data_IF_430101614062
#
_entry.id   IF_430101614062
#
_cell.length_a   1.000
_cell.length_b   1.000
_cell.length_c   1.000
_cell.angle_alpha   90.00
_cell.angle_beta   90.00
_cell.angle_gamma   90.00
#
_symmetry.space_group_name_H-M   'P 1'
#
loop_
_entity.id
_entity.type
_entity.pdbx_description
1 polymer ?
#
# COMPACT_ATOMS: atom_id res chain seq x y z
N UNK A 1 -1.20 -5.29 -10.43
CA UNK A 1 -0.64 -4.65 -9.78
C UNK A 1 1.18 -3.86 -10.28
N UNK A 2 1.23 -2.99 -10.00
CA UNK A 2 2.66 -2.41 -10.70
C UNK A 2 3.35 -2.27 -10.13
N UNK A 3 4.38 -3.01 -10.40
CA UNK A 3 5.77 -3.07 -9.76
C UNK A 3 5.83 -4.10 -8.36
N UNK A 4 7.25 -4.55 -8.34
CA UNK A 4 7.64 -5.04 -6.91
C UNK A 4 7.46 -4.02 -5.72
N UNK A 5 7.06 -3.64 -5.13
CA UNK A 5 7.14 -2.39 -3.98
C UNK A 5 6.43 -3.34 -2.84
N UNK A 6 7.59 -2.89 -1.46
CA UNK A 6 7.21 -3.41 -0.24
C UNK A 6 6.74 -1.71 0.45
N UNK A 7 6.08 -2.57 1.69
CA UNK A 7 5.77 -1.50 2.13
C UNK A 7 5.91 -1.62 3.67
N UNK A 8 6.90 -0.71 4.55
CA UNK A 8 6.55 -0.43 5.94
C UNK A 8 6.29 0.30 6.55
N UNK A 9 5.76 0.26 7.70
CA UNK A 9 5.46 1.36 8.53
C UNK A 9 6.13 2.08 9.20
N UNK A 10 5.77 3.53 8.93
CA UNK A 10 6.51 4.86 9.12
C UNK A 10 6.07 5.50 9.89
N UNK A 11 6.28 6.76 10.85
CA UNK A 11 6.02 7.48 11.51
C UNK A 11 6.45 8.73 11.08
N UNK A 12 5.92 10.30 11.42
CA UNK A 12 5.81 11.31 11.19
C UNK A 12 6.90 11.95 12.39
N UNK A 13 8.02 12.35 11.72
CA UNK A 13 8.99 12.90 12.91
C UNK A 13 8.42 13.89 13.80
N UNK A 14 8.25 14.96 12.88
CA UNK A 14 6.91 16.05 13.83
C UNK A 14 5.77 15.38 14.50
N UNK A 15 5.07 14.60 13.95
CA UNK A 15 3.79 13.88 14.63
C UNK A 15 3.84 12.63 14.82
N UNK A 16 4.18 11.77 16.38
CA UNK A 16 4.59 10.31 16.30
C UNK A 16 2.94 9.81 16.15
N UNK A 17 1.74 11.05 16.43
CA UNK A 17 0.03 9.89 16.40
C UNK A 17 -0.04 9.18 14.95
N UNK A 18 0.62 10.08 14.23
CA UNK A 18 -0.13 9.10 12.35
C UNK A 18 0.60 8.06 12.31
N UNK A 19 0.06 7.13 12.48
CA UNK A 19 0.42 5.79 11.36
C UNK A 19 -0.07 5.99 10.57
N UNK A 20 1.69 6.34 9.59
CA UNK A 20 2.05 6.07 8.46
C UNK A 20 2.64 4.56 7.59
N UNK A 21 2.60 4.44 6.58
CA UNK A 21 3.17 3.61 5.61
C UNK A 21 4.12 4.03 4.46
N UNK A 22 5.04 4.20 4.28
CA UNK A 22 6.11 4.17 3.13
C UNK A 22 6.37 2.68 2.19
N UNK A 23 5.62 3.17 1.31
CA UNK A 23 5.49 1.81 0.20
C UNK A 23 7.09 2.46 -0.59
N UNK A 24 7.98 1.28 -1.11
CA UNK A 24 8.80 1.66 -1.79
C UNK A 24 8.92 0.93 -3.10
N UNK A 25 9.27 1.70 -4.00
CA UNK A 25 9.34 1.10 -5.22
C UNK A 25 11.05 1.36 -5.95
N UNK A 26 11.44 0.12 -6.23
CA UNK A 26 12.37 0.52 -6.96
C UNK A 26 12.47 1.24 -8.43
N UNK A 27 13.33 2.47 -8.15
CA UNK A 27 12.72 3.77 -9.34
C UNK A 27 13.29 3.40 -10.79
N UNK A 28 14.62 1.86 -11.21
CA UNK A 28 14.28 1.33 -12.01
C UNK A 28 13.00 0.86 -12.73
N UNK A 29 12.52 0.76 -12.10
CA UNK A 29 10.70 -0.13 -12.41
C UNK A 29 9.98 1.22 -12.15
N UNK A 30 10.32 2.37 -11.65
CA UNK A 30 9.26 3.37 -11.98
C UNK A 30 8.96 3.94 -13.01
N UNK A 31 8.01 3.72 -13.86
CA UNK A 31 7.85 4.52 -15.85
C UNK A 31 7.14 5.81 -15.42
N UNK A 32 7.25 6.41 -15.91
CA UNK A 32 6.51 7.74 -16.22
C UNK A 32 4.81 7.78 -15.82
N UNK A 33 4.43 6.80 -16.30
CA UNK A 33 3.09 6.22 -16.06
C UNK A 33 2.71 6.28 -14.81
N UNK A 34 3.33 6.06 -13.74
CA UNK A 34 3.10 5.90 -12.14
C UNK A 34 3.26 6.83 -11.23
N UNK A 35 4.65 8.00 -12.30
CA UNK A 35 4.25 9.20 -11.55
C UNK A 35 3.39 9.76 -11.89
N UNK A 36 2.46 10.00 -13.26
CA UNK A 36 1.10 10.48 -13.65
C UNK A 36 0.37 9.75 -12.69
N UNK A 37 0.16 9.05 -12.42
CA UNK A 37 -0.89 7.97 -11.33
C UNK A 37 -0.59 8.59 -10.33
N UNK A 38 0.25 8.78 -9.76
CA UNK A 38 0.69 9.21 -8.36
C UNK A 38 0.04 10.34 -8.17
N UNK A 39 0.05 11.48 -9.21
CA UNK A 39 -0.24 12.51 -9.35
C UNK A 39 -1.70 13.04 -9.40
N UNK A 40 -2.74 11.73 -10.56
CA UNK A 40 -3.63 11.93 -10.35
C UNK A 40 -4.40 11.35 -8.96
N UNK A 41 -3.81 10.74 -8.32
CA UNK A 41 -4.25 10.38 -6.70
C UNK A 41 -4.17 11.09 -5.60
N UNK A 42 -3.17 12.10 -5.79
CA UNK A 42 -3.12 13.22 -5.07
C UNK A 42 -4.44 14.07 -4.69
N UNK A 43 -5.28 14.25 -5.92
CA UNK A 43 -6.42 14.78 -6.23
C UNK A 43 -7.49 14.80 -5.93
N UNK A 44 -7.60 13.28 -6.03
CA UNK A 44 -8.83 12.43 -5.22
C UNK A 44 -9.12 12.71 -3.87
N UNK A 45 -10.46 12.75 -3.23
CA UNK A 45 -10.74 13.06 -1.36
C UNK A 45 -11.05 12.28 -1.32
N UNK A 46 -10.40 12.09 0.27
CA UNK A 46 -10.26 10.98 0.98
C UNK A 46 -11.51 9.97 1.38
N UNK A 47 -11.30 9.25 1.25
CA UNK A 47 -12.18 8.14 1.52
C UNK A 47 -12.04 6.68 2.14
N UNK A 48 -12.70 6.21 3.09
CA UNK A 48 -12.14 5.04 4.09
C UNK A 48 -12.11 4.02 3.38
N UNK A 49 -12.23 3.76 1.91
CA UNK A 49 -12.41 2.09 1.59
C UNK A 49 -10.71 2.77 0.29
N UNK A 50 -10.31 3.70 0.12
CA UNK A 50 -8.93 3.79 -0.35
C UNK A 50 -8.01 4.37 0.31
N UNK A 51 -6.70 4.01 -0.35
CA UNK A 51 -5.77 4.14 0.91
C UNK A 51 -5.22 5.78 0.47
N UNK A 52 -5.08 7.14 0.52
CA UNK A 52 -4.35 7.98 0.35
C UNK A 52 -3.25 7.82 0.20
N UNK A 53 -2.41 8.82 -1.12
CA UNK A 53 -1.25 9.24 -1.21
C UNK A 53 -1.19 10.37 -0.23
N UNK A 54 -0.16 10.28 0.48
CA UNK A 54 -0.10 11.62 1.21
C UNK A 54 1.24 12.31 0.87
N UNK A 55 2.30 11.73 0.33
CA UNK A 55 3.15 12.43 -0.66
C UNK A 55 4.02 11.41 -1.09
N UNK A 56 5.04 11.49 -2.36
CA UNK A 56 5.60 11.02 -3.02
C UNK A 56 7.19 11.54 -2.74
N UNK A 57 8.13 10.93 -3.09
CA UNK A 57 9.59 11.59 -3.26
C UNK A 57 10.54 10.18 -4.25
N UNK A 58 11.39 10.62 -4.53
CA UNK A 58 13.14 10.12 -4.95
C UNK A 58 13.56 10.37 -3.84
N UNK A 59 14.02 9.04 -3.30
CA UNK A 59 14.76 8.54 -2.40
C UNK A 59 16.23 7.83 -2.41
N UNK A 60 17.38 7.60 -1.70
CA UNK A 60 18.44 6.59 -1.95
C UNK A 60 17.95 5.47 -0.52
N UNK A 61 17.58 4.42 -0.42
CA UNK A 61 17.34 3.05 0.73
C UNK A 61 18.74 2.16 0.28
N UNK A 62 19.08 1.27 1.14
CA UNK A 62 19.40 0.49 1.51
C UNK A 62 18.77 -0.93 0.76
N UNK A 63 19.57 -1.39 -0.17
CA UNK A 63 18.97 -2.38 -1.47
C UNK A 63 18.27 -3.89 -0.49
N UNK A 64 18.61 -4.09 0.91
CA UNK A 64 18.25 -5.07 1.55
C UNK A 64 16.83 -4.59 1.87
N UNK A 65 16.63 -3.49 1.69
CA UNK A 65 14.90 -2.80 1.71
C UNK A 65 13.89 -3.22 0.57
N UNK A 66 14.53 -2.87 -0.32
CA UNK A 66 13.77 -3.42 -2.10
C UNK A 66 13.67 -5.09 -2.21
N UNK A 67 14.97 -5.63 -1.75
CA UNK A 67 15.36 -7.04 -1.96
C UNK A 67 16.01 -7.82 -1.13
N UNK A 68 15.50 -8.13 0.05
CA UNK A 68 16.41 -9.24 1.16
C UNK A 68 17.26 -9.92 0.66
N UNK A 69 17.60 -10.35 -0.29
CA UNK A 69 18.19 -11.27 -1.06
C UNK A 69 19.65 -10.66 -1.82
N UNK A 70 19.36 -9.29 -1.98
CA UNK A 70 19.95 -8.57 -2.72
C UNK A 70 21.69 -8.32 -1.91
N UNK A 71 23.05 -7.94 -2.55
CA UNK A 71 23.95 -7.90 -1.25
C UNK A 71 23.80 -6.36 -0.95
N UNK A 72 24.92 -5.84 0.09
CA UNK A 72 25.43 -4.71 0.30
C UNK A 72 25.18 -3.59 -0.60
N UNK A 73 24.98 -2.16 0.05
CA UNK A 73 24.79 -0.75 -1.13
C UNK A 73 23.20 -0.37 -1.04
N UNK A 74 23.16 1.05 -1.42
CA UNK A 74 21.71 1.96 -1.38
C UNK A 74 21.67 1.44 -3.07
N UNK A 75 20.25 1.67 -3.27
CA UNK A 75 19.57 1.75 -4.05
C UNK A 75 18.52 3.22 -4.63
N UNK A 76 18.47 3.47 -5.42
CA UNK A 76 17.50 5.01 -5.92
C UNK A 76 16.22 4.12 -5.28
N UNK A 77 15.32 4.64 -4.78
CA UNK A 77 13.59 4.32 -4.84
C UNK A 77 12.82 5.66 -5.03
N UNK A 78 11.62 4.85 -5.39
CA UNK A 78 10.76 5.96 -4.96
C UNK A 78 10.02 5.49 -3.61
N UNK A 79 9.94 6.74 -2.90
CA UNK A 79 8.81 6.53 -1.81
C UNK A 79 7.39 6.93 -1.95
N UNK A 80 6.37 6.60 -1.58
CA UNK A 80 5.29 6.41 -1.85
C UNK A 80 4.71 7.14 -0.06
N UNK A 81 4.37 7.70 0.52
CA UNK A 81 3.98 8.01 1.79
C UNK A 81 2.01 7.66 1.79
N UNK A 82 2.00 6.59 2.34
CA UNK A 82 0.61 6.27 2.62
C UNK A 82 -0.06 6.98 4.21
N UNK A 83 -1.46 6.94 3.88
CA UNK A 83 -1.91 7.74 5.05
C UNK A 83 -2.38 6.23 5.94
N UNK A 84 -2.52 5.25 5.87
CA UNK A 84 -2.80 4.42 6.33
C UNK A 84 -1.63 3.11 5.74
N UNK A 85 -1.04 1.86 6.88
CA UNK A 85 -0.03 0.40 6.83
C UNK A 85 -1.50 -0.16 6.50
N UNK A 86 -0.95 -1.29 5.33
CA UNK A 86 -2.16 -2.18 4.98
C UNK A 86 -1.85 -3.54 6.07
N UNK A 87 -2.09 -4.16 6.72
CA UNK A 87 -1.96 -4.84 8.05
C UNK A 87 -1.88 -6.52 6.90
N UNK A 88 -2.18 -6.66 6.40
CA UNK A 88 -2.25 -7.60 5.52
C UNK A 88 -3.12 -7.61 3.90
N UNK A 89 -2.74 -8.81 2.99
CA UNK A 89 -3.48 -8.69 2.02
C UNK A 89 -5.16 -9.28 2.20
N UNK A 90 -5.75 -8.86 0.82
CA UNK A 90 -7.21 -9.53 1.28
C UNK A 90 -6.99 -10.93 1.43
N UNK A 91 -6.38 -11.63 0.51
CA UNK A 91 -5.76 -12.89 -0.05
C UNK A 91 -5.39 -13.77 1.40
N UNK A 92 -4.30 -13.04 2.01
CA UNK A 92 -3.92 -13.37 3.35
C UNK A 92 -5.40 -13.43 4.46
N UNK A 93 -5.43 -12.68 4.37
CA UNK A 93 -7.08 -11.92 5.78
C UNK A 93 -8.11 -13.46 5.36
N UNK A 94 -8.43 -13.80 3.96
CA UNK A 94 -9.44 -14.86 4.03
C UNK A 94 -8.54 -16.06 4.02
N UNK A 95 -7.38 -16.65 3.21
CA UNK A 95 -6.94 -17.75 4.21
C UNK A 95 -7.14 -17.97 5.42
N UNK A 96 -6.80 -17.05 5.90
CA UNK A 96 -6.77 -17.47 7.56
C UNK A 96 -8.22 -17.72 7.76
N UNK A 97 -9.56 -17.18 7.01
CA UNK A 97 -10.39 -17.12 8.13
C UNK A 97 -10.99 -18.78 7.06
N UNK A 98 -10.67 -19.12 5.90
CA UNK A 98 -11.26 -20.27 5.73
C UNK A 98 -10.56 -21.30 7.03
N UNK A 99 -9.35 -21.06 7.63
CA UNK A 99 -8.16 -22.11 7.86
C UNK A 99 -9.29 -22.54 10.15
N UNK A 100 -10.18 -21.61 10.15
CA UNK A 100 -11.06 -21.70 11.55
C UNK A 100 -12.10 -22.17 11.18
N UNK A 101 -12.35 -22.30 10.06
CA UNK A 101 -13.85 -23.67 9.78
C UNK A 101 -15.41 -23.38 10.23
N UNK A 102 -14.97 -22.04 10.00
CA UNK A 102 -16.61 -21.07 10.14
C UNK A 102 -16.98 -20.35 8.91
N UNK A 103 -18.15 -21.37 7.94
CA UNK A 103 -18.21 -20.74 7.00
C UNK A 103 -18.93 -19.47 6.55
N UNK A 104 -19.98 -20.14 7.81
CA UNK A 104 -21.03 -18.04 7.74
C UNK A 104 -20.51 -17.00 8.07
N UNK A 105 -18.65 -16.94 9.55
CA UNK A 105 -18.35 -15.93 9.53
C UNK A 105 -17.43 -15.34 7.88
N UNK A 106 -16.81 -16.54 7.64
CA UNK A 106 -15.96 -16.64 5.88
C UNK A 106 -16.48 -15.62 4.72
N UNK A 107 -18.40 -16.34 5.00
CA UNK A 107 -18.99 -15.32 3.68
C UNK A 107 -19.20 -13.88 3.92
N UNK A 108 -19.33 -14.07 5.35
CA UNK A 108 -20.03 -12.67 5.81
C UNK A 108 -18.85 -11.92 5.26
N UNK A 109 -17.45 -11.84 5.49
CA UNK A 109 -16.19 -11.24 5.87
C UNK A 109 -15.94 -11.07 4.30
N UNK A 110 -16.39 -11.65 3.30
CA UNK A 110 -16.23 -11.71 1.86
C UNK A 110 -17.69 -10.71 1.29
N UNK A 111 -18.66 -10.85 1.93
CA UNK A 111 -19.85 -9.70 1.75
C UNK A 111 -18.82 -8.35 2.29
N UNK A 112 -18.64 -8.48 3.33
CA UNK A 112 -18.17 -6.85 3.66
C UNK A 112 -17.35 -6.64 3.01
N UNK A 113 -16.37 -7.00 2.79
CA UNK A 113 -15.19 -6.88 1.90
C UNK A 113 -15.38 -6.42 0.33
N UNK A 114 -16.78 -7.06 -0.26
CA UNK A 114 -16.89 -6.80 -1.66
C UNK A 114 -17.98 -5.33 -1.56
N UNK A 115 -18.87 -5.24 -0.54
CA UNK A 115 -19.38 -3.79 -0.48
C UNK A 115 -18.22 -2.43 0.07
N UNK A 116 -16.74 -3.02 0.65
CA UNK A 116 -15.91 -1.86 1.00
C UNK A 116 -15.29 -1.67 -0.36
N UNK A 117 -14.86 -2.67 -1.27
CA UNK A 117 -14.45 -2.36 -2.65
C UNK A 117 -15.07 -2.11 -3.94
N UNK A 118 -16.78 -1.80 -3.45
CA UNK A 118 -17.72 -1.39 -4.40
C UNK A 118 -18.06 0.08 -4.24
N UNK A 119 -17.76 0.24 -2.75
CA UNK A 119 -18.17 1.70 -2.38
C UNK A 119 -16.45 2.51 -2.71
N UNK A 120 -15.26 1.80 -2.47
CA UNK A 120 -14.02 2.36 -3.06
C UNK A 120 -14.17 2.17 -4.92
N UNK A 121 -14.44 1.75 -5.30
CA UNK A 121 -14.79 1.83 -6.74
C UNK A 121 -15.51 3.02 -7.72
N UNK A 122 -16.92 3.26 -6.55
CA UNK A 122 -17.49 4.07 -7.32
C UNK A 122 -17.10 5.50 -6.84
N UNK A 123 -16.16 6.23 -5.54
CA UNK A 123 -15.24 6.59 -5.47
C UNK A 123 -14.72 7.31 -6.28
N UNK A 124 -13.58 6.17 -7.19
CA UNK A 124 -12.80 6.09 -8.12
C UNK A 124 -13.12 6.69 -9.98
N UNK A 125 -14.55 6.33 -9.95
CA UNK A 125 -15.42 6.90 -10.83
C UNK A 125 -15.94 8.04 -11.03
#
# INVERSE_FOLDING_TARGET
>A
MIGNSVVYPAVSAGNNKFKLACQLYDQRDVGDRMLQKLESSSSLPAHPNTCGVCSHFPCRVPRSLLDPTSGGGAADALCVVLSSRPSHSLQEYLDRLVSQEEPTEYHRQILVALLQLLHGIKHLL
#
